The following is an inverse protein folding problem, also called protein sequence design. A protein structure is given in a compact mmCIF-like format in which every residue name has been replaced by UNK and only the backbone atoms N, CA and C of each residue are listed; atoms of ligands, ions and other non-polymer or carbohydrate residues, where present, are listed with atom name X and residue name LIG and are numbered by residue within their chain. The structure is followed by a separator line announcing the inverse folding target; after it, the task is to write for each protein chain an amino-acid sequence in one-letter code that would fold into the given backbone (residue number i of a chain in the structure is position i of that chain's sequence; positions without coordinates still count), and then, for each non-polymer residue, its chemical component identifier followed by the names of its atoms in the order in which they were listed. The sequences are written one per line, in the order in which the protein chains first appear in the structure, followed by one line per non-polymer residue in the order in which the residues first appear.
data_IF_402268859243
#
_entry.id   IF_402268859243
#
_cell.length_a   1.000
_cell.length_b   1.000
_cell.length_c   1.000
_cell.angle_alpha   90.00
_cell.angle_beta   90.00
_cell.angle_gamma   90.00
#
_symmetry.space_group_name_H-M   'P 1'
#
loop_
_entity.id
_entity.type
_entity.pdbx_description
1 polymer ?
#
# COMPACT_ATOMS: atom_id res chain seq x y z
N UNK A 1 -7.04 26.79 11.40
CA UNK A 1 -6.41 26.39 10.18
C UNK A 1 -5.59 25.58 10.62
N UNK A 2 -5.77 24.55 9.73
CA UNK A 2 -4.76 23.42 9.51
C UNK A 2 -3.52 24.03 9.06
N UNK A 3 -2.87 23.79 9.86
CA UNK A 3 -0.91 24.67 9.31
C UNK A 3 -0.30 23.73 8.37
N UNK A 4 -0.05 24.40 7.08
CA UNK A 4 0.44 23.96 6.25
C UNK A 4 2.10 23.54 6.34
N UNK A 5 2.01 22.37 7.22
CA UNK A 5 3.36 22.09 7.91
C UNK A 5 4.37 21.42 6.45
N UNK A 6 4.10 22.07 5.05
CA UNK A 6 4.80 21.90 4.12
C UNK A 6 5.84 22.73 3.90
N UNK A 7 6.97 22.76 4.11
CA UNK A 7 7.29 24.47 4.16
C UNK A 7 7.66 24.98 2.21
N UNK A 8 7.54 25.96 2.41
CA UNK A 8 7.49 26.47 0.56
C UNK A 8 8.80 26.51 -0.09
N UNK A 9 9.87 26.36 1.17
CA UNK A 9 11.33 26.09 0.65
C UNK A 9 11.38 25.21 -0.31
N UNK A 10 10.85 24.18 -0.40
CA UNK A 10 10.76 22.89 -0.61
C UNK A 10 10.13 22.80 -2.01
N UNK A 11 9.47 23.98 -2.82
CA UNK A 11 8.44 23.63 -3.57
C UNK A 11 9.79 23.43 -4.82
N UNK A 12 10.86 24.03 -4.89
CA UNK A 12 11.82 23.67 -5.88
C UNK A 12 11.83 22.45 -6.17
N UNK A 13 12.32 21.93 -5.24
CA UNK A 13 12.52 20.42 -4.95
C UNK A 13 11.67 19.16 -4.99
N UNK A 14 10.71 19.51 -4.53
CA UNK A 14 8.72 18.64 -4.85
C UNK A 14 8.69 18.90 -6.73
N UNK A 15 8.95 20.11 -6.93
CA UNK A 15 8.64 19.63 -8.43
C UNK A 15 9.52 19.06 -9.35
N UNK A 16 11.17 18.65 -8.12
CA UNK A 16 11.81 17.78 -9.21
C UNK A 16 11.44 16.66 -9.55
N UNK A 17 11.22 16.34 -8.23
CA UNK A 17 10.68 14.69 -7.34
C UNK A 17 9.80 14.31 -8.16
N UNK A 18 8.45 15.28 -8.65
CA UNK A 18 7.14 15.20 -9.36
C UNK A 18 7.67 15.03 -10.86
N UNK A 19 8.33 15.79 -11.58
CA UNK A 19 8.89 15.92 -12.86
C UNK A 19 9.20 14.12 -12.74
N UNK A 20 10.91 14.08 -11.99
CA UNK A 20 10.87 12.44 -11.76
C UNK A 20 9.99 11.36 -11.78
N UNK A 21 8.64 11.56 -11.09
CA UNK A 21 7.89 10.43 -11.48
C UNK A 21 7.32 10.78 -12.79
N UNK A 22 7.14 11.67 -13.07
CA UNK A 22 6.44 11.33 -14.55
C UNK A 22 7.06 10.97 -15.71
N UNK A 23 8.42 11.29 -15.77
CA UNK A 23 9.53 10.79 -16.31
C UNK A 23 9.43 9.37 -15.99
N UNK A 24 9.46 8.73 -15.25
CA UNK A 24 9.45 7.58 -14.70
C UNK A 24 8.22 6.47 -15.09
N UNK A 25 6.81 7.47 -14.81
CA UNK A 25 5.55 6.97 -15.22
C UNK A 25 5.20 6.59 -16.74
N UNK A 26 6.08 7.61 -17.40
CA UNK A 26 5.78 7.68 -18.79
C UNK A 26 6.48 6.20 -19.38
N UNK A 27 7.76 5.83 -18.35
CA UNK A 27 8.75 5.11 -19.20
C UNK A 27 8.09 3.30 -19.17
N UNK A 28 6.71 3.40 -18.04
CA UNK A 28 5.98 2.84 -18.42
C UNK A 28 4.69 2.74 -17.82
N UNK A 29 4.09 3.63 -18.37
CA UNK A 29 3.02 3.78 -19.24
C UNK A 29 2.43 2.57 -19.94
N UNK A 30 0.92 2.54 -19.16
CA UNK A 30 0.30 1.16 -19.01
C UNK A 30 -1.37 1.19 -19.16
N UNK A 31 -1.97 0.26 -19.79
CA UNK A 31 -3.63 0.39 -19.57
C UNK A 31 -3.50 -0.90 -18.95
N UNK A 32 -5.07 -1.26 -17.91
CA UNK A 32 -5.02 -2.61 -17.24
C UNK A 32 -5.78 -3.88 -18.51
N UNK A 33 -5.89 -3.19 -19.86
CA UNK A 33 -6.39 -3.94 -20.74
C UNK A 33 -5.29 -4.75 -21.08
N UNK A 34 -4.41 -4.37 -21.24
CA UNK A 34 -2.92 -4.85 -22.09
C UNK A 34 -2.65 -6.35 -21.09
N UNK A 35 -3.32 -6.16 -19.60
CA UNK A 35 -2.56 -7.52 -18.69
C UNK A 35 -3.93 -8.47 -18.30
N UNK A 36 -4.67 -8.88 -19.26
CA UNK A 36 -6.14 -9.45 -18.80
C UNK A 36 -6.28 -10.09 -20.13
N UNK A 37 -6.56 -11.35 -19.22
CA UNK A 37 -6.81 -13.08 -20.14
C UNK A 37 -7.92 -12.81 -20.38
N UNK A 38 -8.55 -12.36 -21.41
CA UNK A 38 -9.86 -11.53 -22.51
C UNK A 38 -10.41 -12.85 -22.83
N UNK A 39 -9.56 -13.83 -23.20
CA UNK A 39 -10.10 -15.04 -24.08
C UNK A 39 -10.65 -15.93 -22.85
N UNK A 40 -10.43 -16.00 -21.88
CA UNK A 40 -11.17 -16.63 -20.73
C UNK A 40 -12.32 -16.07 -20.26
N UNK A 41 -12.74 -14.94 -21.23
CA UNK A 41 -13.76 -14.16 -20.94
C UNK A 41 -14.99 -15.18 -21.23
N UNK A 42 -16.41 -15.10 -20.73
CA UNK A 42 -17.68 -15.88 -20.73
C UNK A 42 -18.86 -15.63 -20.15
N UNK A 43 -20.07 -15.39 -21.20
CA UNK A 43 -21.08 -14.18 -20.47
C UNK A 43 -21.81 -15.09 -19.88
N UNK A 44 -21.75 -15.04 -18.22
CA UNK A 44 -22.44 -15.31 -17.06
C UNK A 44 -23.98 -15.16 -17.13
N UNK A 45 -24.62 -14.75 -18.27
CA UNK A 45 -26.42 -15.63 -18.47
C UNK A 45 -26.31 -16.43 -18.86
N UNK A 46 -25.62 -16.69 -20.09
CA UNK A 46 -25.10 -18.06 -21.12
C UNK A 46 -24.63 -18.95 -20.03
N UNK A 47 -23.72 -18.93 -19.30
CA UNK A 47 -22.71 -19.76 -18.72
C UNK A 47 -22.62 -19.50 -17.23
N UNK A 48 -23.96 -19.84 -16.15
CA UNK A 48 -23.82 -19.28 -15.09
C UNK A 48 -21.93 -19.52 -13.93
N UNK A 49 -22.07 -18.76 -13.57
CA UNK A 49 -21.02 -19.05 -12.42
C UNK A 49 -21.25 -19.98 -11.50
N UNK A 50 -20.28 -21.41 -11.18
CA UNK A 50 -19.79 -22.39 -10.16
C UNK A 50 -18.75 -22.40 -9.43
N UNK A 51 -19.10 -23.30 -8.91
CA UNK A 51 -17.60 -23.41 -7.71
C UNK A 51 -16.35 -23.45 -8.11
N UNK A 52 -16.72 -24.75 -9.43
CA UNK A 52 -15.95 -25.98 -9.90
C UNK A 52 -15.36 -25.53 -11.17
N UNK A 53 -15.37 -23.76 -11.01
CA UNK A 53 -15.08 -23.05 -12.02
C UNK A 53 -13.67 -22.34 -11.65
N UNK A 54 -13.68 -22.43 -10.10
CA UNK A 54 -12.17 -21.86 -9.61
C UNK A 54 -11.06 -22.17 -9.43
N UNK A 55 -9.66 -21.91 -10.17
CA UNK A 55 -8.76 -23.29 -10.42
C UNK A 55 -7.60 -22.69 -9.25
N UNK A 56 -7.44 -21.31 -9.11
CA UNK A 56 -6.71 -20.88 -8.03
C UNK A 56 -7.01 -21.33 -6.75
N UNK A 57 -5.39 -21.21 -5.99
CA UNK A 57 -5.82 -21.70 -4.46
C UNK A 57 -6.48 -20.69 -3.40
N UNK A 58 -6.94 -20.82 -2.99
CA UNK A 58 -8.05 -20.12 -1.73
C UNK A 58 -6.78 -18.85 -1.47
N UNK A 59 -5.51 -19.28 -0.68
CA UNK A 59 -5.22 -18.02 -0.27
C UNK A 59 -4.72 -17.16 -1.18
N UNK A 60 -4.76 -17.49 -2.51
CA UNK A 60 -4.48 -16.60 -4.13
C UNK A 60 -5.31 -15.59 -3.97
N UNK A 61 -6.71 -16.70 -3.88
CA UNK A 61 -8.00 -15.38 -4.16
C UNK A 61 -8.31 -14.62 -3.21
N UNK A 62 -7.78 -15.13 -1.34
CA UNK A 62 -7.82 -14.27 -0.54
C UNK A 62 -6.92 -13.21 -0.41
N UNK A 63 -5.53 -13.43 -0.99
CA UNK A 63 -4.90 -12.37 -1.41
C UNK A 63 -5.32 -10.99 -2.57
N UNK A 64 -5.84 -11.58 -3.89
CA UNK A 64 -6.22 -10.58 -4.55
C UNK A 64 -7.95 -10.25 -4.22
N UNK A 65 -8.49 -10.45 -3.31
CA UNK A 65 -9.81 -10.54 -3.21
C UNK A 65 -9.80 -9.38 -2.27
N UNK A 66 -8.66 -9.08 -1.02
CA UNK A 66 -8.34 -8.50 -0.09
C UNK A 66 -7.74 -6.84 -0.64
N UNK A 67 -6.89 -7.70 -1.98
CA UNK A 67 -6.26 -6.09 -2.68
C UNK A 67 -7.30 -5.02 -3.39
N UNK A 68 -8.03 -5.77 -4.18
CA UNK A 68 -9.92 -5.24 -4.79
C UNK A 68 -10.19 -4.36 -3.35
N UNK A 69 -10.63 -5.27 -2.63
CA UNK A 69 -11.20 -4.10 -1.42
C UNK A 69 -10.88 -3.35 -0.96
N UNK A 70 -9.43 -3.45 -1.25
CA UNK A 70 -8.22 -2.18 -0.56
C UNK A 70 -8.27 -1.33 -1.79
N UNK A 71 -8.26 -1.70 -2.85
CA UNK A 71 -8.37 -0.20 -4.01
C UNK A 71 -9.62 0.23 -4.56
N UNK A 72 -10.58 -0.58 -4.11
CA UNK A 72 -11.67 0.15 -4.55
C UNK A 72 -12.01 1.36 -3.38
N UNK A 73 -11.14 1.49 -2.57
CA UNK A 73 -11.55 2.73 -1.37
C UNK A 73 -10.37 3.79 -1.55
N UNK A 74 -10.33 4.05 -3.32
CA UNK A 74 -9.43 4.99 -3.96
C UNK A 74 -10.37 6.34 -3.39
N UNK A 75 -11.78 6.84 -4.11
CA UNK A 75 -12.44 7.50 -3.56
C UNK A 75 -12.37 8.67 -2.00
N UNK A 76 -12.10 7.19 -1.20
CA UNK A 76 -12.16 8.04 0.18
C UNK A 76 -10.56 8.30 0.51
N UNK A 77 -9.11 7.54 -0.20
CA UNK A 77 -7.93 7.45 -0.30
C UNK A 77 -7.88 9.16 -0.32
N UNK A 78 -8.30 9.22 -2.32
CA UNK A 78 -8.46 10.78 -2.77
C UNK A 78 -8.96 11.76 -1.91
N UNK A 79 -9.97 11.67 -1.58
CA UNK A 79 -11.00 12.55 -0.51
C UNK A 79 -10.38 12.81 0.90
N UNK A 80 -9.55 12.25 1.30
CA UNK A 80 -8.29 11.87 2.79
C UNK A 80 -7.55 13.13 2.16
N UNK A 81 -6.91 12.43 1.03
CA UNK A 81 -5.37 13.52 0.68
C UNK A 81 -6.04 14.85 0.22
N UNK A 82 -7.06 14.79 -0.62
CA UNK A 82 -7.43 16.24 -0.99
C UNK A 82 -7.78 17.18 -0.11
N UNK A 83 -8.17 17.06 1.48
CA UNK A 83 -8.67 17.36 2.34
C UNK A 83 -7.41 17.90 3.06
N UNK A 84 -6.44 17.00 3.23
CA UNK A 84 -5.26 16.74 4.16
C UNK A 84 -4.67 18.41 3.66
N UNK A 85 -3.90 18.60 2.16
CA UNK A 85 -3.29 19.15 1.34
C UNK A 85 -4.31 20.56 0.61
N UNK A 86 -4.97 20.48 1.18
CA UNK A 86 -6.41 21.51 0.83
C UNK A 86 -5.27 22.90 1.33
N UNK A 87 -5.09 23.59 -0.21
CA UNK A 87 -4.57 25.06 0.26
C UNK A 87 -3.00 24.74 -0.16
N UNK A 88 -2.34 24.05 0.16
CA UNK A 88 -0.64 23.31 0.05
C UNK A 88 -0.38 23.71 -1.50
N UNK A 89 0.80 23.68 -1.38
CA UNK A 89 1.70 23.98 -3.06
C UNK A 89 1.18 22.77 -3.87
N UNK A 90 0.90 23.99 -4.81
CA UNK A 90 0.17 23.14 -6.25
C UNK A 90 0.86 21.95 -6.54
N UNK A 91 2.08 21.55 -6.87
CA UNK A 91 2.81 20.82 -6.91
C UNK A 91 2.33 19.20 -6.21
N UNK A 92 1.62 19.32 -4.80
CA UNK A 92 1.35 18.66 -4.27
C UNK A 92 0.03 18.18 -4.28
N UNK A 93 -0.71 18.93 -5.19
CA UNK A 93 -2.13 18.53 -5.65
C UNK A 93 -2.15 18.10 -7.06
N UNK A 94 -1.17 18.74 -7.71
CA UNK A 94 -1.25 17.81 -9.02
C UNK A 94 -0.28 16.25 -9.11
N UNK A 95 0.20 16.31 -7.81
CA UNK A 95 0.70 14.55 -7.70
C UNK A 95 -0.46 13.91 -7.65
N UNK A 96 -1.38 14.78 -6.15
CA UNK A 96 -2.39 13.93 -5.73
C UNK A 96 -3.19 13.72 -7.48
N UNK A 97 -3.29 14.19 -7.89
CA UNK A 97 -4.61 14.01 -9.34
C UNK A 97 -3.59 12.75 -9.91
N UNK A 98 -2.48 12.96 -10.26
CA UNK A 98 -1.38 11.80 -11.29
C UNK A 98 -1.76 10.56 -10.27
N UNK A 99 -1.22 10.50 -9.20
CA UNK A 99 -1.17 9.49 -8.28
C UNK A 99 -2.73 8.38 -8.34
N UNK A 100 -3.96 9.40 -8.09
CA UNK A 100 -5.15 9.08 -8.12
C UNK A 100 -5.42 8.50 -9.58
N UNK A 101 -4.57 9.34 -10.54
CA UNK A 101 -5.24 8.59 -12.04
C UNK A 101 -4.59 7.34 -12.79
N UNK A 102 -3.26 7.19 -11.80
CA UNK A 102 -2.69 5.88 -11.72
C UNK A 102 -3.47 5.07 -11.23
N UNK A 103 -3.61 5.05 -9.68
CA UNK A 103 -4.08 3.64 -8.87
C UNK A 103 -6.01 3.50 -9.71
N UNK A 104 -6.77 4.17 -10.04
CA UNK A 104 -8.13 3.95 -10.53
C UNK A 104 -7.91 2.52 -11.32
N UNK A 105 -7.16 2.37 -12.17
CA UNK A 105 -6.52 1.21 -12.98
C UNK A 105 -6.54 -0.23 -12.50
N UNK A 106 -5.86 0.15 -10.93
CA UNK A 106 -5.51 -1.25 -9.64
C UNK A 106 -6.91 -1.99 -9.82
N UNK A 107 -7.95 -1.50 -9.08
CA UNK A 107 -9.32 -1.82 -8.67
C UNK A 107 -9.63 -2.49 -10.31
N UNK A 108 -9.67 -1.78 -11.17
CA UNK A 108 -10.18 -2.24 -12.73
C UNK A 108 -9.64 -3.85 -12.96
N UNK A 109 -8.27 -3.59 -13.36
CA UNK A 109 -7.96 -4.63 -13.30
C UNK A 109 -8.09 -6.03 -12.54
N UNK A 110 -7.91 -5.81 -11.39
CA UNK A 110 -8.20 -6.94 -10.17
C UNK A 110 -9.36 -7.32 -10.30
N UNK A 111 -10.48 -6.74 -10.51
CA UNK A 111 -11.94 -6.96 -10.42
C UNK A 111 -11.73 -7.80 -11.90
N UNK A 112 -12.05 -7.31 -13.08
CA UNK A 112 -11.99 -7.54 -14.31
C UNK A 112 -11.15 -9.06 -14.19
N UNK A 113 -9.80 -8.99 -13.51
CA UNK A 113 -9.28 -10.37 -14.23
C UNK A 113 -10.06 -11.70 -13.41
N UNK A 114 -10.84 -11.42 -12.33
CA UNK A 114 -11.44 -12.09 -11.03
C UNK A 114 -13.00 -12.63 -11.80
N UNK A 115 -13.34 -11.81 -12.51
CA UNK A 115 -15.05 -11.96 -13.21
C UNK A 115 -14.43 -12.79 -14.73
N UNK A 116 -13.12 -12.15 -15.34
CA UNK A 116 -12.62 -13.45 -16.57
C UNK A 116 -12.28 -14.60 -16.04
N UNK A 117 -11.57 -14.61 -15.17
CA UNK A 117 -11.05 -15.46 -14.66
C UNK A 117 -11.98 -17.22 -13.55
N UNK A 118 -13.55 -15.87 -13.89
CA UNK A 118 -14.08 -16.77 -12.85
C UNK A 118 -13.77 -17.11 -11.31
N UNK A 119 -12.91 -16.39 -10.88
CA UNK A 119 -11.89 -17.00 -9.94
C UNK A 119 -12.85 -16.54 -7.97
N UNK A 120 -13.95 -16.46 -8.48
CA UNK A 120 -14.71 -15.55 -7.29
C UNK A 120 -16.21 -15.85 -8.03
N UNK A 121 -17.19 -15.64 -6.93
CA UNK A 121 -18.56 -15.71 -7.04
C UNK A 121 -19.06 -13.84 -7.32
N UNK A 122 -19.50 -13.93 -8.31
CA UNK A 122 -19.88 -12.50 -8.99
C UNK A 122 -20.84 -11.59 -8.53
N UNK A 123 -21.68 -12.09 -7.28
CA UNK A 123 -23.00 -11.68 -6.99
C UNK A 123 -21.91 -11.10 -5.45
N UNK A 124 -21.54 -12.53 -5.09
CA UNK A 124 -20.80 -11.69 -3.57
C UNK A 124 -19.45 -11.45 -3.64
N UNK A 125 -18.61 -11.05 -5.10
CA UNK A 125 -17.57 -10.01 -4.78
C UNK A 125 -18.18 -8.50 -4.91
N UNK A 126 -19.27 -8.34 -5.83
CA UNK A 126 -20.21 -7.14 -5.88
C UNK A 126 -20.63 -6.67 -4.72
N UNK A 127 -21.61 -7.57 -3.67
CA UNK A 127 -22.12 -6.75 -2.01
C UNK A 127 -20.64 -6.79 -1.60
N UNK A 128 -19.55 -7.35 -1.24
CA UNK A 128 -18.61 -7.22 -0.48
C UNK A 128 -18.12 -5.93 -1.22
N UNK A 129 -17.85 -5.76 -2.35
CA UNK A 129 -17.14 -4.23 -2.95
C UNK A 129 -18.12 -3.20 -2.43
N UNK A 130 -19.09 -3.32 -2.92
CA UNK A 130 -20.12 -2.09 -2.25
C UNK A 130 -20.38 -1.71 -0.28
N UNK A 131 -20.43 -2.88 0.13
CA UNK A 131 -20.60 -2.63 1.62
C UNK A 131 -18.86 -2.16 1.95
N UNK A 132 -17.87 -2.26 1.31
CA UNK A 132 -16.46 -1.72 2.04
C UNK A 132 -16.45 -0.18 1.51
N UNK A 133 -16.91 0.18 0.29
CA UNK A 133 -17.22 1.47 0.09
C UNK A 133 -17.74 2.30 0.34
N UNK A 134 -19.26 1.86 1.03
CA UNK A 134 -19.71 1.99 2.17
C UNK A 134 -19.48 2.49 3.15
N UNK A 135 -18.84 1.84 3.74
CA UNK A 135 -17.80 1.79 4.79
C UNK A 135 -16.88 3.44 5.42
N UNK A 136 -16.53 3.17 3.77
CA UNK A 136 -15.13 4.79 3.99
C UNK A 136 -13.91 3.93 4.75
N UNK A 137 -13.55 4.85 4.84
CA UNK A 137 -11.65 5.05 5.27
C UNK A 137 -11.55 6.34 6.03
N UNK A 138 -11.25 6.75 7.12
CA UNK A 138 -11.31 7.71 7.79
C UNK A 138 -9.73 7.36 8.62
N UNK A 139 -8.56 8.24 8.36
CA UNK A 139 -7.59 7.66 9.25
C UNK A 139 -7.35 8.70 10.43
N UNK A 140 -6.72 8.79 11.45
CA UNK A 140 -6.32 9.14 13.01
C UNK A 140 -5.05 9.95 12.67
N UNK A 141 -5.24 10.89 11.39
CA UNK A 141 -4.13 11.21 10.58
C UNK A 141 -4.11 12.19 10.13
N UNK A 142 -3.89 13.83 10.78
CA UNK A 142 -4.28 14.80 10.42
C UNK A 142 -3.28 16.25 10.01
N UNK A 143 -1.95 15.69 9.63
CA UNK A 143 -1.55 16.77 9.51
C UNK A 143 -0.47 16.10 7.91
N UNK A 144 -0.18 17.02 7.23
CA UNK A 144 0.63 16.78 6.17
C UNK A 144 1.95 15.64 6.46
N UNK A 145 2.66 15.71 7.06
CA UNK A 145 3.79 14.59 7.39
C UNK A 145 3.00 13.54 7.88
N UNK A 146 2.06 13.40 8.55
CA UNK A 146 1.20 11.84 8.70
C UNK A 146 0.70 11.41 7.96
N UNK A 147 -0.05 12.03 7.15
CA UNK A 147 -0.15 11.81 5.64
C UNK A 147 0.71 10.93 4.49
N UNK A 148 1.52 11.79 4.38
CA UNK A 148 2.73 11.74 3.54
C UNK A 148 3.40 9.70 4.27
N UNK A 149 3.90 10.40 5.54
CA UNK A 149 4.30 9.27 6.27
C UNK A 149 3.41 7.32 6.06
N UNK A 150 2.06 8.00 6.21
CA UNK A 150 1.11 7.02 6.24
C UNK A 150 1.17 6.39 5.18
N UNK A 151 1.03 6.98 3.82
CA UNK A 151 1.15 6.69 2.55
C UNK A 151 2.39 6.40 2.37
N UNK A 152 3.39 6.46 2.52
CA UNK A 152 4.89 5.62 2.24
C UNK A 152 5.04 4.92 2.75
N UNK A 153 4.14 3.94 3.75
CA UNK A 153 4.12 2.91 4.58
C UNK A 153 3.04 1.93 3.61
N UNK A 154 2.09 2.76 3.64
CA UNK A 154 1.25 1.73 2.73
C UNK A 154 1.56 1.25 1.47
N UNK A 155 2.15 2.75 0.24
CA UNK A 155 2.88 1.90 -0.82
C UNK A 155 3.79 1.15 -0.62
N UNK A 156 5.07 1.57 0.34
CA UNK A 156 5.92 0.07 0.54
C UNK A 156 5.15 -1.49 0.20
N UNK A 157 3.70 -1.23 1.69
CA UNK A 157 3.47 -2.66 1.84
C UNK A 157 2.72 -2.96 0.71
N UNK A 158 1.66 -2.48 0.14
CA UNK A 158 1.15 -2.54 -1.31
C UNK A 158 2.42 -2.96 -2.35
N UNK A 159 3.31 -2.32 -2.90
CA UNK A 159 4.46 -3.05 -3.50
C UNK A 159 4.86 -4.49 -3.12
N UNK A 160 5.16 -4.44 -1.60
CA UNK A 160 5.83 -6.17 -0.93
C UNK A 160 4.50 -6.64 -1.60
N UNK A 161 3.72 -6.59 -0.75
CA UNK A 161 2.58 -7.55 -1.18
C UNK A 161 1.77 -7.81 -2.46
N UNK A 162 1.75 -7.47 -3.26
CA UNK A 162 1.89 -7.60 -4.66
C UNK A 162 3.00 -8.71 -5.59
N UNK A 163 3.98 -8.23 -5.25
CA UNK A 163 5.15 -9.11 -5.55
C UNK A 163 5.45 -10.23 -4.56
N UNK A 164 5.35 -10.46 -3.40
CA UNK A 164 5.18 -11.72 -2.89
C UNK A 164 4.00 -12.01 -3.39
N UNK A 165 3.09 -11.88 -3.25
CA UNK A 165 1.40 -12.75 -4.27
C UNK A 165 1.61 -13.18 -5.69
N UNK A 166 2.79 -12.62 -6.19
CA UNK A 166 2.85 -12.53 -7.53
C UNK A 166 3.70 -14.16 -7.73
N UNK A 167 4.76 -14.27 -6.69
CA UNK A 167 5.51 -14.96 -6.55
C UNK A 167 5.01 -16.28 -6.26
N UNK A 168 3.92 -16.59 -5.25
CA UNK A 168 2.80 -17.49 -5.16
C UNK A 168 2.23 -17.61 -6.65
N UNK A 169 1.50 -16.95 -6.93
CA UNK A 169 0.39 -16.51 -8.20
C UNK A 169 1.71 -17.59 -9.37
N UNK A 170 2.45 -17.19 -9.89
CA UNK A 170 3.55 -17.57 -11.07
C UNK A 170 3.19 -19.46 -11.01
N UNK A 171 2.96 -20.40 -10.14
CA UNK A 171 3.06 -21.72 -10.04
C UNK A 171 1.12 -22.00 -10.48
N UNK A 172 0.89 -21.11 -10.39
CA UNK A 172 -0.77 -21.14 -10.81
C UNK A 172 -1.57 -20.71 -11.70
N UNK A 173 -0.70 -19.24 -11.93
CA UNK A 173 -1.59 -18.40 -13.34
C UNK A 173 -0.62 -17.73 -13.36
N UNK A 174 0.43 -17.55 -14.43
CA UNK A 174 1.61 -16.85 -14.84
C UNK A 174 0.86 -15.31 -15.34
N UNK A 175 0.03 -14.99 -15.67
CA UNK A 175 -0.99 -13.95 -16.09
C UNK A 175 -1.38 -13.14 -14.73
N UNK A 176 -1.70 -13.81 -13.90
CA UNK A 176 -2.21 -13.48 -12.50
C UNK A 176 -0.61 -12.46 -12.11
N UNK A 177 0.39 -13.23 -12.00
CA UNK A 177 1.47 -13.16 -11.90
C UNK A 177 2.49 -11.90 -12.33
N UNK A 178 1.88 -11.82 -13.34
CA UNK A 178 2.41 -10.24 -14.69
C UNK A 178 1.62 -9.05 -14.35
N UNK A 179 0.02 -9.26 -14.12
CA UNK A 179 -0.26 -8.52 -13.49
C UNK A 179 -0.06 -7.67 -12.37
N UNK A 180 -0.17 -8.44 -11.11
CA UNK A 180 0.59 -8.26 -9.50
C UNK A 180 2.14 -7.50 -10.29
N UNK A 181 2.54 -7.98 -10.52
CA UNK A 181 4.39 -6.93 -10.88
C UNK A 181 3.46 -5.68 -11.70
N UNK A 182 2.55 -5.82 -12.40
CA UNK A 182 2.29 -4.46 -12.93
C UNK A 182 1.90 -3.66 -11.95
N UNK A 183 1.46 -3.99 -11.12
CA UNK A 183 0.73 -2.75 -10.01
C UNK A 183 1.64 -2.41 -9.02
N UNK A 184 2.85 -3.81 -8.47
CA UNK A 184 3.61 -3.41 -7.65
C UNK A 184 4.84 -2.13 -8.66
N UNK A 185 4.68 -1.54 -10.04
CA UNK A 185 5.88 -0.64 -10.32
C UNK A 185 5.35 0.61 -9.83
N UNK A 186 4.23 0.50 -10.20
CA UNK A 186 3.28 1.68 -10.10
C UNK A 186 3.74 2.26 -8.26
N UNK A 187 2.91 1.13 -7.47
CA UNK A 187 3.38 1.57 -5.84
C UNK A 187 4.91 2.10 -5.96
N UNK A 188 5.74 1.71 -6.35
CA UNK A 188 7.56 1.46 -6.19
C UNK A 188 7.28 2.98 -6.67
N UNK A 189 7.02 3.61 -7.79
CA UNK A 189 6.99 5.26 -8.43
C UNK A 189 6.10 5.83 -7.16
N UNK A 190 5.16 5.51 -6.83
CA UNK A 190 4.51 6.20 -5.79
C UNK A 190 5.13 6.63 -4.44
N UNK A 191 5.59 4.98 -3.93
CA UNK A 191 6.49 5.10 -2.58
C UNK A 191 7.64 5.84 -2.55
N UNK A 192 7.94 6.00 -4.01
CA UNK A 192 9.72 7.00 -4.06
C UNK A 192 9.18 8.20 -3.44
N UNK A 193 7.69 8.25 -4.65
CA UNK A 193 7.38 10.33 -4.18
C UNK A 193 7.56 10.05 -2.72
N UNK A 194 6.38 9.30 -2.02
CA UNK A 194 6.67 10.08 -0.64
C UNK A 194 7.42 9.78 -0.01
N UNK A 195 8.08 8.56 0.05
CA UNK A 195 8.88 8.20 0.79
C UNK A 195 10.05 9.90 0.30
N UNK A 196 10.35 10.36 -0.32
CA UNK A 196 11.63 11.50 -0.93
C UNK A 196 10.92 12.62 -0.31
N UNK A 197 9.90 13.11 -0.65
CA UNK A 197 8.82 14.48 0.21
C UNK A 197 9.32 14.23 1.66
N UNK A 198 9.26 13.20 2.39
CA UNK A 198 9.51 13.16 4.26
C UNK A 198 11.11 13.21 4.03
N UNK A 199 11.68 12.64 3.41
CA UNK A 199 13.03 12.82 3.78
C UNK A 199 13.43 14.77 3.42
N UNK A 200 13.22 14.95 2.37
CA UNK A 200 13.55 16.44 2.21
C UNK A 200 12.99 16.87 3.03
N UNK A 201 12.14 16.69 3.89
CA UNK A 201 11.11 17.78 5.01
C UNK A 201 12.41 17.25 6.44
N UNK A 202 12.58 16.24 6.42
CA UNK A 202 13.52 15.65 7.67
C UNK A 202 15.00 16.59 7.62
N UNK A 203 15.28 16.90 6.67
CA UNK A 203 16.81 17.74 6.30
C UNK A 203 16.23 18.63 6.06
N UNK A 204 15.54 19.33 6.14
CA UNK A 204 15.33 21.14 6.79
C UNK A 204 14.92 21.09 7.88
N UNK A 205 13.65 19.77 8.36
CA UNK A 205 13.31 20.15 9.98
C UNK A 205 13.10 18.93 10.33
N UNK A 206 14.32 19.15 11.24
CA UNK A 206 14.12 17.17 12.00
C UNK A 206 13.72 17.51 12.95
N UNK A 207 12.77 17.91 13.58
CA UNK A 207 11.72 18.02 14.52
C UNK A 207 10.38 17.18 14.14
N UNK A 208 9.75 17.66 12.62
CA UNK A 208 8.96 16.72 11.99
C UNK A 208 8.90 15.17 12.50
N UNK A 209 10.17 14.73 13.15
CA UNK A 209 9.86 13.23 13.21
C UNK A 209 9.15 12.89 14.49
N UNK A 210 8.23 13.55 14.82
CA UNK A 210 7.23 13.42 15.97
C UNK A 210 6.32 13.20 15.47
N UNK A 211 5.69 13.68 14.07
CA UNK A 211 4.44 13.34 13.24
C UNK A 211 4.91 11.90 12.68
N UNK A 212 5.89 11.23 12.26
CA UNK A 212 6.43 9.89 12.04
C UNK A 212 6.33 8.76 12.97
N UNK A 213 6.72 9.37 14.21
CA UNK A 213 6.63 8.49 15.55
C UNK A 213 5.13 8.48 15.44
N UNK A 214 4.18 9.34 15.26
CA UNK A 214 2.60 9.02 15.70
C UNK A 214 2.20 7.84 14.29
N UNK A 215 2.67 7.79 13.52
CA UNK A 215 2.21 7.04 12.35
C UNK A 215 2.92 5.99 12.94
N UNK A 216 3.92 5.65 12.41
CA UNK A 216 4.60 4.12 12.43
C UNK A 216 4.27 3.45 14.39
N UNK A 217 4.11 3.75 15.12
CA UNK A 217 3.58 3.26 16.50
C UNK A 217 1.87 3.01 16.37
N UNK A 218 1.00 3.94 15.32
CA UNK A 218 -0.25 3.75 15.57
C UNK A 218 -0.83 2.93 13.79
N UNK A 219 -0.12 2.73 13.07
CA UNK A 219 -0.31 2.28 11.36
C UNK A 219 -0.96 1.04 11.37
N UNK A 220 -2.06 1.11 10.66
CA UNK A 220 -3.04 -0.12 10.45
C UNK A 220 -3.03 -0.01 9.20
N UNK A 221 -3.59 -1.10 8.46
CA UNK A 221 -3.88 -1.34 6.73
C UNK A 221 -5.37 -0.84 6.40
N UNK A 222 -5.51 -0.24 5.44
CA UNK A 222 -6.64 1.09 5.36
C UNK A 222 -7.97 -0.14 5.15
N UNK A 223 -7.81 -1.67 4.89
CA UNK A 223 -8.76 -2.87 4.87
C UNK A 223 -8.79 -2.89 6.44
N UNK A 224 -8.78 -1.98 7.59
CA UNK A 224 -9.18 -3.01 8.59
C UNK A 224 -10.78 -3.04 8.96
N UNK A 225 -11.27 -2.42 8.22
CA UNK A 225 -12.74 -2.03 8.61
C UNK A 225 -13.63 -3.08 7.42
N UNK A 226 -12.70 -3.30 6.62
CA UNK A 226 -12.85 -4.81 5.47
C UNK A 226 -13.85 -6.47 6.21
N UNK A 227 -14.75 -7.05 5.80
CA UNK A 227 -15.35 -8.02 6.19
C UNK A 227 -14.70 -9.19 6.67
N UNK A 228 -14.64 -9.66 7.61
CA UNK A 228 -13.56 -10.94 8.15
C UNK A 228 -11.73 -10.71 7.79
N UNK A 229 -11.42 -9.65 8.19
CA UNK A 229 -10.20 -8.93 7.85
C UNK A 229 -9.03 -9.82 8.22
N UNK A 230 -9.31 -9.86 10.12
CA UNK A 230 -8.23 -10.70 10.53
C UNK A 230 -8.50 -11.91 10.15
N UNK A 231 -9.16 -12.55 9.63
CA UNK A 231 -9.02 -14.14 8.89
C UNK A 231 -8.02 -14.10 7.55
N UNK A 232 -8.95 -12.98 7.06
CA UNK A 232 -8.27 -12.92 5.79
C UNK A 232 -6.82 -12.52 5.77
N UNK A 233 -6.33 -11.76 6.58
CA UNK A 233 -4.59 -11.64 6.95
C UNK A 233 -3.92 -12.78 7.40
N UNK A 234 -4.76 -13.55 8.46
CA UNK A 234 -4.08 -14.45 8.91
C UNK A 234 -3.65 -15.59 7.48
N UNK A 235 -4.56 -15.55 6.40
CA UNK A 235 -4.98 -16.65 5.54
C UNK A 235 -3.86 -15.96 4.85
N UNK A 236 -3.47 -14.58 4.25
CA UNK A 236 -2.50 -14.44 3.37
C UNK A 236 -1.10 -14.29 4.11
N UNK A 237 -0.75 -14.05 4.96
CA UNK A 237 0.45 -14.41 5.93
C UNK A 237 0.83 -15.65 5.19
N UNK A 238 -0.08 -16.69 5.72
CA UNK A 238 0.48 -18.31 5.53
C UNK A 238 0.65 -18.42 4.26
N UNK A 239 -0.27 -18.07 3.50
CA UNK A 239 -0.44 -18.78 1.49
C UNK A 239 -0.31 -18.07 0.91
N UNK A 240 0.63 -16.32 0.98
CA UNK A 240 0.48 -15.30 0.28
C UNK A 240 1.89 -14.81 0.73
N UNK A 241 2.46 -15.34 1.71
CA UNK A 241 3.33 -14.85 1.91
C UNK A 241 3.58 -13.21 2.18
N UNK A 242 2.94 -12.87 2.94
CA UNK A 242 2.91 -11.54 3.61
C UNK A 242 1.96 -10.96 4.59
N UNK A 243 2.82 -11.18 5.84
CA UNK A 243 2.21 -10.74 7.52
C UNK A 243 2.84 -10.06 8.21
N UNK A 244 3.07 -10.05 9.24
CA UNK A 244 4.19 -9.32 10.46
C UNK A 244 5.51 -9.10 10.15
N UNK A 245 6.02 -10.34 9.61
CA UNK A 245 7.41 -10.73 9.55
C UNK A 245 7.94 -9.58 7.98
N UNK A 246 7.23 -9.77 7.42
CA UNK A 246 7.34 -9.25 5.69
C UNK A 246 6.90 -7.62 6.60
N UNK A 247 6.08 -7.17 6.64
CA UNK A 247 6.07 -6.07 7.13
C UNK A 247 7.24 -5.01 7.74
N UNK A 248 7.70 -5.82 8.83
CA UNK A 248 8.81 -5.68 9.64
C UNK A 248 9.95 -5.24 8.75
N UNK A 249 10.64 -6.49 7.79
CA UNK A 249 11.70 -6.19 7.48
C UNK A 249 12.05 -5.83 5.62
N UNK A 250 10.56 -5.62 5.27
CA UNK A 250 10.69 -5.28 4.26
C UNK A 250 9.63 -3.90 3.52
N UNK A 251 9.00 -3.00 4.69
CA UNK A 251 8.31 -2.56 4.80
C UNK A 251 9.31 -1.26 5.73
N UNK A 252 8.97 -1.65 7.21
CA UNK A 252 9.26 -0.58 8.50
C UNK A 252 10.86 -0.27 8.10
N UNK A 253 11.79 -1.67 8.42
CA UNK A 253 12.84 -1.34 8.34
C UNK A 253 13.88 -0.61 7.43
N UNK A 254 13.15 -0.92 6.20
CA UNK A 254 13.70 -0.34 4.90
C UNK A 254 13.37 1.55 5.00
N UNK A 255 12.42 1.73 5.21
CA UNK A 255 11.52 3.26 5.46
C UNK A 255 11.81 4.39 6.46
N UNK A 256 12.37 2.82 8.19
CA UNK A 256 13.13 3.54 8.83
C UNK A 256 15.00 3.92 8.68
N UNK A 257 15.32 2.97 7.85
CA UNK A 257 16.40 3.43 7.46
C UNK A 257 16.63 4.30 6.08
N UNK A 258 16.27 3.77 5.42
CA UNK A 258 16.21 5.21 4.47
C UNK A 258 15.60 6.71 4.86
N UNK A 259 15.11 6.96 5.83
CA UNK A 259 15.17 8.24 6.36
C UNK A 259 16.09 8.41 7.58
N UNK A 260 17.07 8.01 7.57
CA UNK A 260 17.92 7.85 8.56
C UNK A 260 17.52 8.38 10.24
N UNK A 261 16.21 7.63 10.65
CA UNK A 261 15.96 8.86 12.06
C UNK A 261 17.02 7.76 13.03
N UNK A 262 18.04 7.04 12.66
CA UNK A 262 19.32 6.88 13.91
C UNK A 262 19.78 7.89 14.05
N UNK A 263 20.11 8.53 13.10
CA UNK A 263 21.31 9.36 12.69
C UNK A 263 20.75 10.97 12.81
N UNK A 264 19.27 10.77 12.55
CA UNK A 264 18.69 12.45 12.92
C UNK A 264 18.85 12.93 14.10
N UNK A 265 19.14 14.19 14.10
CA UNK A 265 19.42 15.13 15.57
C UNK A 265 18.20 16.36 15.39
N UNK A 266 17.58 15.85 16.13
CA UNK A 266 16.14 17.10 16.29
C UNK A 266 16.58 18.13 17.22
N UNK A 267 16.40 19.37 17.61
CA UNK A 267 16.72 20.18 19.19
C UNK A 267 15.68 20.07 19.90
N UNK A 268 14.03 19.82 19.19
CA UNK A 268 12.79 20.04 20.35
C UNK A 268 13.24 18.89 21.24
N UNK A 269 13.35 18.93 21.96
CA UNK A 269 12.93 17.61 23.71
C UNK A 269 12.01 16.68 23.27
N UNK A 270 10.63 16.70 22.57
CA UNK A 270 9.76 16.56 22.55
C UNK A 270 9.85 15.62 21.13
N UNK A 271 10.90 15.99 20.06
CA UNK A 271 11.16 15.34 18.75
C UNK A 271 12.32 14.29 18.88
N UNK A 272 13.27 14.67 20.13
CA UNK A 272 14.50 13.81 20.02
C UNK A 272 13.78 12.53 21.27
N UNK A 273 12.58 12.74 21.57
CA UNK A 273 11.52 11.33 22.36
C UNK A 273 10.78 10.67 21.90
N UNK A 274 10.44 11.30 20.82
CA UNK A 274 9.29 10.52 19.84
C UNK A 274 10.72 9.70 18.82
N UNK A 275 11.86 10.40 18.35
CA UNK A 275 12.62 9.94 17.77
C UNK A 275 12.83 8.71 18.34
N UNK A 276 13.54 8.67 19.80
CA UNK A 276 14.04 7.40 20.67
C UNK A 276 12.50 6.72 20.64
N UNK A 277 11.64 7.07 20.64
CA UNK A 277 10.63 5.82 20.63
C UNK A 277 9.99 5.38 19.42
N UNK A 278 10.72 6.09 18.09
CA UNK A 278 10.73 5.01 16.87
C UNK A 278 11.60 3.86 16.84
N UNK A 279 12.98 4.62 17.46
CA UNK A 279 13.60 3.30 17.39
C UNK A 279 14.08 2.14 18.57
N UNK A 280 13.03 2.53 19.79
CA UNK A 280 12.26 1.57 21.06
C UNK A 280 11.05 0.55 20.29
N UNK A 281 10.60 1.02 19.13
CA UNK A 281 8.97 0.34 18.91
C UNK A 281 10.08 -0.45 17.55
N UNK A 282 10.84 0.42 16.57
CA UNK A 282 11.82 -0.59 16.18
C UNK A 282 12.24 -1.94 16.41
N UNK A 283 13.24 -1.68 17.52
CA UNK A 283 13.96 -2.95 18.20
C UNK A 283 13.16 -3.75 19.06
N UNK A 284 11.99 -3.14 19.12
CA UNK A 284 10.77 -4.06 20.10
C UNK A 284 10.12 -5.62 18.40
N UNK A 285 10.06 -4.91 17.70
CA UNK A 285 9.30 -5.68 16.03
C UNK A 285 10.29 -6.24 16.13
N UNK A 286 11.56 -5.89 15.92
CA UNK A 286 12.96 -6.50 15.52
C UNK A 286 12.67 -7.87 16.25
N UNK A 287 13.19 -7.86 17.57
CA UNK A 287 13.01 -8.94 18.69
C UNK A 287 11.76 -9.79 18.47
N UNK A 288 10.56 -9.17 18.19
CA UNK A 288 9.51 -10.11 17.77
C UNK A 288 9.59 -10.85 16.43
N UNK A 289 9.82 -10.09 15.68
CA UNK A 289 10.18 -11.31 14.13
C UNK A 289 11.20 -12.39 14.32
N UNK A 290 12.76 -11.62 15.01
CA UNK A 290 13.54 -12.43 15.53
C UNK A 290 12.82 -13.88 15.75
N UNK A 291 11.94 -14.00 16.95
CA UNK A 291 11.48 -15.05 17.89
C UNK A 291 10.71 -15.70 17.19
N UNK A 292 9.78 -15.27 16.34
CA UNK A 292 9.26 -15.65 15.12
C UNK A 292 9.68 -16.41 13.70
N UNK A 293 10.31 -15.88 13.20
CA UNK A 293 11.36 -16.41 12.11
C UNK A 293 11.94 -17.56 12.71
N UNK A 294 12.42 -17.70 13.93
CA UNK A 294 13.34 -19.18 14.41
C UNK A 294 12.18 -20.23 14.80
N UNK A 295 10.86 -19.88 15.04
CA UNK A 295 10.10 -20.89 15.20
C UNK A 295 9.20 -21.47 13.90
N UNK A 296 9.48 -21.00 12.83
CA UNK A 296 8.84 -20.81 11.57
C UNK A 296 9.59 -22.01 10.93
N UNK A 297 11.34 -21.53 11.17
CA UNK A 297 12.35 -22.19 10.47
C UNK A 297 12.79 -23.60 11.39
N UNK A 298 12.06 -23.64 12.54
CA UNK A 298 12.25 -25.32 13.09
C UNK A 298 10.87 -26.37 12.77
N UNK A 299 9.77 -25.29 12.50
CA UNK A 299 8.50 -26.37 11.73
C UNK A 299 8.91 -26.78 10.15
N UNK A 300 9.29 -25.90 9.19
CA UNK A 300 9.86 -26.56 8.26
C UNK A 300 10.93 -27.25 8.32
N UNK A 301 11.73 -27.94 9.40
CA UNK A 301 12.86 -29.01 9.35
C UNK A 301 12.16 -30.05 9.78
N UNK A 302 10.65 -30.51 10.27
CA UNK A 302 10.44 -31.47 11.31
C UNK A 302 9.02 -32.33 10.17
#
# INVERSE_FOLDING_TARGET
MLTNDLDFRLEPRLKELYEQHKIRAQKIDWGYHEFLPWDKGMDFKRVPWDESQVTLPSGVITAIETALLTEVNLPWFTTYLSATFKGSLSVITDFIHTWTSEEDQHSNLLETYLLLTRSVNPKRIHELRKSVVESGFEPDFHTPIEAMTYTTLQELATMVFYNNVAKVASKHDPDLATLLRRLAKDETLHYAFYRDVIRIHLELEPNYCYHIANVIRNFKMPGAVMPDFENRMAVIAKEANYGPLQYFDQVLDVVVEYWGLKDLRPIAPLAEKARIEILEYHIRLKKIRDRFGRFQGKTDLS
#
